data_IF_528235692077
#
_entry.id   IF_528235692077
#
_cell.length_a   1.000
_cell.length_b   1.000
_cell.length_c   1.000
_cell.angle_alpha   90.00
_cell.angle_beta   90.00
_cell.angle_gamma   90.00
#
_symmetry.space_group_name_H-M   'P 1'
#
loop_
_entity.id
_entity.type
_entity.pdbx_description
1 polymer ?
#
# COMPACT_ATOMS: atom_id res chain seq x y z
N UNK A 1 -12.28 10.31 -2.70
CA UNK A 1 -11.53 8.86 -2.19
C UNK A 1 -11.63 7.90 -2.82
N UNK A 2 -12.71 6.68 -3.61
CA UNK A 2 -12.63 5.85 -4.25
C UNK A 2 -11.42 5.95 -5.36
N UNK A 3 -10.85 7.19 -6.17
CA UNK A 3 -9.67 7.15 -6.81
C UNK A 3 -8.62 7.10 -6.11
N UNK A 4 -8.47 7.89 -5.36
CA UNK A 4 -7.40 7.37 -4.05
C UNK A 4 -7.23 6.30 -4.11
N UNK A 5 -8.10 5.77 -3.36
CA UNK A 5 -7.84 4.27 -2.93
C UNK A 5 -7.27 3.63 -3.80
N UNK A 6 -8.02 3.72 -5.48
CA UNK A 6 -7.40 2.80 -6.67
C UNK A 6 -6.03 3.12 -6.75
N UNK A 7 -5.89 4.61 -7.09
CA UNK A 7 -4.30 5.00 -7.53
C UNK A 7 -3.31 4.88 -6.48
N UNK A 8 -3.48 4.39 -5.42
CA UNK A 8 -2.43 3.51 -3.94
C UNK A 8 -2.63 2.39 -4.50
N UNK A 9 -3.70 1.79 -4.56
CA UNK A 9 -3.54 0.26 -4.96
C UNK A 9 -2.93 -0.20 -5.76
N UNK A 10 -3.28 0.58 -7.37
CA UNK A 10 -2.50 0.43 -8.50
C UNK A 10 -0.95 0.58 -8.04
N UNK A 11 -0.56 1.53 -7.51
CA UNK A 11 1.01 1.60 -7.34
C UNK A 11 1.25 0.58 -6.33
N UNK A 12 0.81 0.37 -5.33
CA UNK A 12 1.52 -0.69 -4.83
C UNK A 12 1.14 -2.04 -5.54
N UNK A 13 0.28 -2.35 -6.18
CA UNK A 13 0.30 -3.74 -7.35
C UNK A 13 1.65 -3.84 -8.56
N UNK A 14 1.76 -2.55 -8.98
CA UNK A 14 2.99 -1.94 -9.97
C UNK A 14 4.07 -2.02 -9.11
N UNK A 15 4.64 -1.89 -7.77
CA UNK A 15 5.80 -1.84 -6.90
C UNK A 15 5.94 -3.47 -6.03
N UNK A 16 4.71 -4.27 -6.56
CA UNK A 16 5.20 -5.55 -6.15
C UNK A 16 5.48 -6.80 -7.27
N UNK A 17 5.18 -6.20 -8.69
CA UNK A 17 5.34 -6.56 -9.70
C UNK A 17 6.85 -6.14 -10.12
N UNK A 18 7.18 -4.65 -9.81
CA UNK A 18 8.87 -4.86 -9.84
C UNK A 18 9.70 -5.53 -8.67
N UNK A 19 8.94 -5.68 -7.53
CA UNK A 19 9.95 -6.77 -6.60
C UNK A 19 10.22 -8.09 -7.12
N UNK A 20 9.10 -8.23 -7.89
CA UNK A 20 8.41 -10.24 -8.08
C UNK A 20 10.04 -10.15 -9.07
N UNK A 21 9.61 -8.86 -10.72
CA UNK A 21 9.97 -8.69 -11.48
C UNK A 21 12.31 -8.65 -11.10
N UNK A 22 12.54 -8.44 -10.60
CA UNK A 22 13.93 -7.55 -9.98
C UNK A 22 13.95 -9.07 -9.67
N UNK A 23 13.59 -9.50 -8.06
CA UNK A 23 13.92 -10.24 -7.00
C UNK A 23 14.13 -11.67 -7.86
N UNK A 24 13.11 -12.29 -9.36
CA UNK A 24 13.39 -13.68 -9.63
C UNK A 24 14.25 -13.26 -11.32
N UNK A 25 14.33 -12.02 -11.43
CA UNK A 25 14.87 -11.84 -12.42
C UNK A 25 14.42 -12.05 -14.03
N UNK A 26 13.07 -11.84 -14.21
CA UNK A 26 12.18 -12.15 -14.71
C UNK A 26 12.44 -11.16 -16.21
N UNK A 27 11.84 -11.99 -17.37
CA UNK A 27 12.08 -11.17 -18.44
C UNK A 27 13.66 -10.66 -19.01
N UNK A 28 14.56 -11.79 -18.38
CA UNK A 28 15.92 -11.50 -18.81
C UNK A 28 16.28 -10.06 -18.50
N UNK A 29 15.92 -9.39 -16.89
CA UNK A 29 16.47 -8.97 -16.23
C UNK A 29 17.64 -9.12 -15.68
N UNK A 30 18.44 -8.36 -15.29
CA UNK A 30 19.26 -9.03 -13.72
C UNK A 30 18.82 -8.76 -12.77
N UNK A 31 18.83 -9.63 -11.60
CA UNK A 31 18.52 -9.79 -10.39
C UNK A 31 19.15 -8.45 -9.70
N UNK A 32 17.87 -7.63 -9.03
CA UNK A 32 18.49 -6.36 -8.51
C UNK A 32 17.66 -6.40 -7.45
N UNK A 33 19.05 -6.61 -6.11
CA UNK A 33 18.29 -6.58 -4.61
C UNK A 33 17.87 -5.38 -4.37
N UNK A 34 17.35 -4.47 -5.26
CA UNK A 34 16.99 -3.04 -4.79
C UNK A 34 15.28 -2.64 -5.40
N UNK A 35 14.71 -3.84 -5.89
CA UNK A 35 13.85 -3.52 -6.73
C UNK A 35 12.76 -3.46 -5.60
N UNK A 36 13.12 -3.91 -4.03
CA UNK A 36 11.79 -3.53 -3.11
C UNK A 36 11.98 -1.73 -2.76
N UNK A 37 12.86 -1.43 -2.99
CA UNK A 37 12.26 0.16 -2.97
C UNK A 37 11.33 1.21 -2.91
N UNK A 38 10.56 0.42 -3.98
CA UNK A 38 9.14 1.14 -4.60
C UNK A 38 8.57 0.87 -3.11
N UNK A 39 8.28 0.13 -2.07
CA UNK A 39 7.62 0.06 -1.49
C UNK A 39 7.73 0.82 -0.39
N UNK A 40 8.85 1.03 0.03
CA UNK A 40 9.58 1.93 0.90
C UNK A 40 8.30 3.55 1.28
N UNK A 41 8.29 4.12 0.07
CA UNK A 41 7.63 5.47 0.34
C UNK A 41 6.43 5.09 0.40
N UNK A 42 5.72 3.93 -0.51
CA UNK A 42 4.50 3.73 -0.27
C UNK A 42 4.02 2.89 1.26
N UNK A 43 5.06 2.02 2.06
CA UNK A 43 4.80 1.81 3.49
C UNK A 43 4.76 2.69 4.59
N UNK A 44 5.71 3.96 4.42
CA UNK A 44 5.89 4.86 5.32
C UNK A 44 4.23 5.07 6.40
N UNK A 45 4.18 5.67 7.50
CA UNK A 45 5.12 5.65 8.13
C UNK A 45 5.46 4.12 8.91
N UNK A 46 4.92 3.03 8.52
CA UNK A 46 4.51 1.65 9.29
C UNK A 46 6.07 1.09 9.24
N UNK A 47 6.57 1.54 8.09
CA UNK A 47 8.50 1.21 8.25
C UNK A 47 9.66 1.78 9.33
N UNK A 48 8.75 3.04 9.58
CA UNK A 48 9.81 3.25 10.34
C UNK A 48 9.59 3.18 11.99
N UNK A 49 8.19 3.17 12.14
CA UNK A 49 7.64 2.05 13.12
C UNK A 49 8.14 0.96 13.68
N UNK A 50 8.08 0.15 12.49
CA UNK A 50 8.51 -1.53 12.54
C UNK A 50 10.51 -1.44 12.78
N UNK A 51 10.73 -0.24 11.78
CA UNK A 51 12.61 -0.38 12.49
C UNK A 51 12.80 -0.11 13.73
N UNK A 52 12.12 0.87 14.56
CA UNK A 52 12.04 1.29 16.16
C UNK A 52 11.58 0.26 16.47
N UNK A 53 10.85 -0.69 16.50
CA UNK A 53 10.64 -2.30 16.52
C UNK A 53 11.49 -3.07 16.97
N UNK A 54 12.28 -3.21 16.20
CA UNK A 54 13.46 -3.83 16.08
C UNK A 54 12.75 -4.84 14.86
N UNK A 55 11.73 -4.48 13.77
CA UNK A 55 10.85 -5.08 13.23
C UNK A 55 11.50 -5.31 11.68
N UNK A 56 12.85 -5.49 11.32
CA UNK A 56 13.26 -5.41 9.98
C UNK A 56 13.05 -6.89 9.08
N UNK A 57 13.08 -6.65 7.66
CA UNK A 57 13.04 -8.03 6.76
C UNK A 57 11.88 -7.70 5.55
N UNK A 58 12.05 -8.53 4.69
CA UNK A 58 10.93 -8.05 3.48
C UNK A 58 9.62 -8.12 3.68
N UNK A 59 9.10 -8.48 4.52
CA UNK A 59 7.88 -8.83 4.86
C UNK A 59 7.11 -7.38 5.58
N UNK A 60 8.24 -6.36 6.34
CA UNK A 60 7.69 -5.48 6.88
C UNK A 60 7.63 -4.85 5.67
N UNK A 61 8.59 -4.37 4.32
CA UNK A 61 8.86 -3.82 3.75
C UNK A 61 7.41 -3.98 2.61
N UNK A 62 6.70 -5.41 2.00
CA UNK A 62 5.81 -5.83 1.59
C UNK A 62 4.33 -5.61 2.40
N UNK A 63 4.44 -5.52 3.74
CA UNK A 63 3.24 -5.70 4.58
C UNK A 63 2.56 -4.05 5.01
N UNK A 64 3.66 -3.07 4.86
CA UNK A 64 3.60 -1.86 5.50
C UNK A 64 2.30 -1.08 4.57
N UNK A 65 2.74 -1.40 2.64
CA UNK A 65 2.07 -0.10 2.25
C UNK A 65 0.10 -0.83 2.14
N UNK A 66 0.03 -2.38 2.74
CA UNK A 66 -0.75 -2.61 2.80
C UNK A 66 -1.72 -1.98 3.76
N UNK A 67 -1.24 -2.09 5.32
CA UNK A 67 -1.75 -1.15 6.30
C UNK A 67 -2.14 0.22 5.64
N UNK A 68 -1.35 1.28 4.68
CA UNK A 68 -1.80 2.23 4.12
C UNK A 68 -2.94 2.16 3.81
N UNK A 69 -3.32 0.95 2.94
CA UNK A 69 -4.45 0.84 1.32
C UNK A 69 -5.94 0.69 2.79
N UNK A 70 -5.57 -0.69 3.49
CA UNK A 70 -6.66 -0.95 4.70
C UNK A 70 -7.30 0.54 5.29
N UNK A 71 -6.29 1.57 5.80
CA UNK A 71 -6.93 2.70 6.45
C UNK A 71 -7.33 3.45 5.23
N UNK A 72 -7.00 3.72 4.64
CA UNK A 72 -7.80 4.72 3.28
C UNK A 72 -9.12 3.88 2.65
N UNK A 73 -8.69 2.34 2.62
CA UNK A 73 -10.35 2.05 2.39
C UNK A 73 -11.29 2.10 3.48
N UNK A 74 -10.95 2.00 4.78
CA UNK A 74 -11.63 1.73 5.66
C UNK A 74 -12.33 3.21 5.95
N UNK A 75 -11.71 4.44 5.45
CA UNK A 75 -11.84 6.20 5.84
C UNK A 75 -13.23 5.78 4.91
N UNK A 76 -12.71 5.69 3.21
CA UNK A 76 -13.54 5.74 2.56
C UNK A 76 -14.69 5.29 2.54
N UNK A 77 -14.94 4.09 3.27
CA UNK A 77 -16.20 3.08 3.51
C UNK A 77 -17.16 3.86 4.53
N UNK A 78 -16.12 4.81 5.43
CA UNK A 78 -17.05 4.85 6.77
C UNK A 78 -17.66 6.61 5.80
N UNK A 79 -17.22 7.36 5.34
CA UNK A 79 -17.24 8.29 4.66
C UNK A 79 -18.91 8.24 3.78
N UNK A 80 -18.52 7.34 3.27
CA UNK A 80 -19.55 6.67 2.40
C UNK A 80 -20.90 6.57 3.08
N UNK A 81 -20.96 5.72 4.06
CA UNK A 81 -22.24 5.47 4.38
C UNK A 81 -22.70 6.86 5.46
N UNK A 82 -21.45 8.01 6.13
CA UNK A 82 -22.30 9.03 6.56
C UNK A 82 -22.90 9.68 6.10
N UNK A 83 -22.51 10.00 4.04
CA UNK A 83 -23.27 10.61 3.08
C UNK A 83 -24.34 10.09 2.76
N UNK A 84 -24.42 8.73 2.89
CA UNK A 84 -26.07 8.00 2.87
C UNK A 84 -27.29 8.42 3.79
N UNK A 85 -26.75 8.36 4.99
CA UNK A 85 -27.16 8.43 5.91
C UNK A 85 -27.82 9.83 6.05
N UNK A 86 -27.24 11.03 6.02
CA UNK A 86 -27.21 12.38 6.13
C UNK A 86 -28.70 12.38 4.69
N UNK A 87 -28.34 12.35 3.73
CA UNK A 87 -29.29 12.17 2.39
C UNK A 87 -30.82 11.32 2.91
N UNK A 88 -30.78 10.40 3.57
CA UNK A 88 -32.04 9.93 3.96
C UNK A 88 -32.68 10.90 5.17
N UNK A 89 -31.69 11.31 6.36
CA UNK A 89 -32.52 11.93 7.09
C UNK A 89 -33.34 13.49 6.34
N UNK A 90 -32.35 14.27 5.18
CA UNK A 90 -33.23 15.16 4.14
C UNK A 90 -34.38 15.04 3.57
N UNK A 91 -34.60 13.93 3.65
CA UNK A 91 -36.45 13.19 2.64
C UNK A 91 -37.07 13.13 3.46
#
# INVERSE_FOLDING_TARGET
MRIVCAIFAVLYVIALGLLIIGTFGLFGQERDPLSGIFLIPLGMPWIWLADRLGMVGPAVAILAPLVNLLILFAIYRLLARRRSALAAEAR
#
